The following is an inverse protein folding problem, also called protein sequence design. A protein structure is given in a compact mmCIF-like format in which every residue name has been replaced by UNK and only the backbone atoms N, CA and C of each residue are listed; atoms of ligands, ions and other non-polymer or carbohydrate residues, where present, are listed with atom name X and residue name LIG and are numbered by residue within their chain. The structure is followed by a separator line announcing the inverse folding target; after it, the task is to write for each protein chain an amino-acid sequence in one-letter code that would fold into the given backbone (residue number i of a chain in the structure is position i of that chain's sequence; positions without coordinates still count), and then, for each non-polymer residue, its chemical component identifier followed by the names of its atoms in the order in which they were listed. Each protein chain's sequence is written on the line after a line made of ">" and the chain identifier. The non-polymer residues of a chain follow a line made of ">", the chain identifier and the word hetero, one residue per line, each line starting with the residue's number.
data_IF_891352616007
#
_entry.id   IF_891352616007
#
_cell.length_a   1.000
_cell.length_b   1.000
_cell.length_c   1.000
_cell.angle_alpha   90.00
_cell.angle_beta   90.00
_cell.angle_gamma   90.00
#
_symmetry.space_group_name_H-M   'P 1'
#
loop_
_entity.id
_entity.type
_entity.pdbx_description
1 polymer ?
#
# COMPACT_ATOMS: atom_id res chain seq x y z
N UNK A 1 8.57 9.43 9.98
CA UNK A 1 9.31 9.08 8.39
C UNK A 1 9.23 7.72 8.05
N UNK A 2 8.85 7.36 7.14
CA UNK A 2 8.28 5.87 6.64
C UNK A 2 9.78 5.10 6.62
N UNK A 3 9.33 3.98 6.76
CA UNK A 3 10.55 2.89 6.45
C UNK A 3 11.67 3.47 4.74
N UNK A 4 9.96 3.36 3.73
CA UNK A 4 10.68 3.79 2.71
C UNK A 4 10.70 5.24 1.96
N UNK A 5 10.55 5.87 3.33
CA UNK A 5 11.05 7.11 3.03
C UNK A 5 12.55 7.38 3.16
N UNK A 6 12.98 6.99 4.49
CA UNK A 6 14.16 6.37 4.82
C UNK A 6 14.99 5.79 4.30
N UNK A 7 14.97 4.74 3.38
CA UNK A 7 15.14 4.23 2.38
C UNK A 7 15.89 5.20 1.23
N UNK A 8 14.94 5.46 0.46
CA UNK A 8 14.98 6.52 0.04
C UNK A 8 15.81 7.51 0.16
N UNK A 9 16.00 8.27 0.85
CA UNK A 9 16.97 9.32 1.51
C UNK A 9 18.41 8.77 1.51
N UNK A 10 18.50 7.66 2.30
CA UNK A 10 20.06 7.11 2.24
C UNK A 10 20.33 6.63 0.47
N UNK A 11 19.75 6.04 -0.21
CA UNK A 11 20.10 5.86 -1.64
C UNK A 11 20.34 7.29 -2.13
N UNK A 12 19.62 8.33 -2.15
CA UNK A 12 19.83 9.71 -2.76
C UNK A 12 21.11 10.12 -2.24
N UNK A 13 21.56 10.28 -0.46
CA UNK A 13 22.93 10.43 -0.33
C UNK A 13 23.75 9.93 -0.96
N UNK A 14 23.41 8.68 -0.98
CA UNK A 14 24.85 7.58 -1.93
C UNK A 14 25.07 8.01 -3.05
N UNK A 15 24.08 8.52 -4.14
CA UNK A 15 23.86 8.71 -5.28
C UNK A 15 24.40 10.50 -5.74
N UNK A 16 24.36 11.45 -4.61
CA UNK A 16 24.97 12.59 -4.72
C UNK A 16 26.19 12.75 -3.93
N UNK A 17 26.90 11.48 -3.48
CA UNK A 17 28.40 11.36 -2.61
C UNK A 17 27.81 12.09 -1.24
N UNK A 18 26.82 12.15 -0.81
CA UNK A 18 26.70 12.55 0.80
C UNK A 18 26.44 11.39 1.83
N UNK A 19 27.30 10.32 1.01
CA UNK A 19 27.12 8.55 2.51
C UNK A 19 28.24 8.88 2.76
N UNK A 20 29.18 8.84 2.27
CA UNK A 20 30.72 8.47 3.19
C UNK A 20 31.44 9.57 2.64
N UNK A 21 32.46 9.93 3.59
CA UNK A 21 33.52 11.20 2.96
C UNK A 21 34.02 11.01 1.75
N UNK A 22 34.41 11.99 0.97
CA UNK A 22 35.60 12.09 0.07
C UNK A 22 36.48 11.83 0.37
N UNK A 23 37.43 11.28 -0.41
CA UNK A 23 38.88 10.72 -0.18
C UNK A 23 39.91 11.47 -1.77
N UNK A 24 40.21 12.51 -1.31
CA UNK A 24 41.11 13.36 -2.66
C UNK A 24 42.21 12.45 -3.04
N UNK A 25 42.46 11.12 -2.84
CA UNK A 25 43.79 10.17 -2.70
C UNK A 25 42.54 8.98 -4.16
N UNK A 26 41.75 9.08 -3.97
CA UNK A 26 41.16 8.51 -5.40
C UNK A 26 41.17 8.54 -6.26
N UNK A 27 41.06 7.31 -6.92
CA UNK A 27 41.53 7.65 -8.66
C UNK A 27 40.45 8.54 -9.08
N UNK A 28 40.45 9.21 -9.63
CA UNK A 28 38.66 10.12 -10.39
C UNK A 28 38.24 9.41 -11.32
N UNK A 29 36.80 9.10 -11.22
CA UNK A 29 36.15 8.47 -12.12
C UNK A 29 35.82 8.83 -13.33
N UNK A 30 36.73 9.97 -14.07
CA UNK A 30 36.88 9.99 -15.58
C UNK A 30 37.97 9.15 -16.01
N UNK A 31 38.94 8.35 -15.27
CA UNK A 31 39.79 7.13 -15.36
C UNK A 31 39.26 5.74 -15.86
N UNK A 32 38.41 5.62 -14.81
CA UNK A 32 37.16 4.82 -14.74
C UNK A 32 36.37 4.45 -16.12
N UNK A 33 35.81 5.75 -16.54
CA UNK A 33 35.06 6.13 -17.75
C UNK A 33 35.52 5.98 -18.83
N UNK A 34 36.91 5.98 -18.64
CA UNK A 34 37.96 6.04 -19.64
C UNK A 34 38.16 4.20 -20.44
N UNK A 35 38.46 3.95 -19.29
CA UNK A 35 38.34 2.23 -19.10
C UNK A 35 37.28 1.68 -19.66
N UNK A 36 36.33 2.14 -19.00
CA UNK A 36 35.09 1.67 -20.12
C UNK A 36 34.85 1.35 -21.16
N UNK A 37 34.90 2.50 -21.89
CA UNK A 37 34.89 3.11 -22.75
C UNK A 37 35.84 2.69 -24.08
N UNK A 38 37.21 2.51 -23.36
CA UNK A 38 38.12 1.35 -24.30
C UNK A 38 37.76 0.12 -24.34
N UNK A 39 37.08 -0.53 -23.58
CA UNK A 39 36.26 -1.95 -23.54
C UNK A 39 35.19 -1.89 -24.39
N UNK A 40 33.99 -0.78 -24.58
CA UNK A 40 33.36 -0.64 -25.10
C UNK A 40 33.92 -0.27 -26.59
N UNK A 41 34.54 0.31 -26.91
CA UNK A 41 35.28 0.03 -27.94
C UNK A 41 36.04 -1.52 -28.79
N UNK A 42 36.67 -1.98 -27.89
CA UNK A 42 37.12 -3.48 -27.85
C UNK A 42 36.04 -4.31 -28.45
N UNK A 43 34.81 -4.57 -27.74
CA UNK A 43 33.68 -5.10 -27.59
C UNK A 43 32.80 -4.85 -29.04
N UNK A 44 32.90 -3.46 -29.54
CA UNK A 44 32.56 -3.04 -30.79
C UNK A 44 33.23 -3.49 -31.77
N UNK A 45 34.73 -3.35 -31.98
CA UNK A 45 35.54 -3.78 -32.52
C UNK A 45 35.61 -5.73 -32.89
N UNK A 46 35.11 -5.98 -32.09
CA UNK A 46 35.21 -7.78 -32.18
C UNK A 46 33.33 -7.92 -32.54
N UNK A 47 32.90 -7.14 -32.87
CA UNK A 47 31.56 -7.45 -33.31
C UNK A 47 30.80 -8.34 -32.47
N UNK A 48 31.10 -8.04 -31.04
CA UNK A 48 29.74 -8.72 -29.94
C UNK A 48 28.90 -7.66 -29.55
N UNK A 49 29.13 -6.38 -29.83
CA UNK A 49 27.94 -4.91 -29.27
C UNK A 49 27.83 -3.88 -30.87
N UNK A 50 26.96 -3.75 -30.89
CA UNK A 50 26.43 -2.49 -32.31
C UNK A 50 27.35 -1.19 -31.83
N UNK A 51 27.93 -0.53 -32.93
CA UNK A 51 27.92 1.02 -32.86
C UNK A 51 26.95 1.88 -32.62
N UNK A 52 26.60 2.47 -31.52
CA UNK A 52 25.38 3.58 -31.64
C UNK A 52 25.39 4.83 -32.90
N UNK A 53 24.71 5.18 -33.20
CA UNK A 53 24.46 5.89 -34.20
C UNK A 53 24.38 7.03 -34.20
N UNK A 54 24.65 7.32 -32.68
CA UNK A 54 24.69 9.21 -32.46
C UNK A 54 25.68 8.93 -31.00
N UNK A 55 26.79 8.62 -30.95
CA UNK A 55 27.44 8.28 -29.65
C UNK A 55 27.25 9.58 -28.93
N UNK A 56 27.32 9.67 -27.64
CA UNK A 56 27.22 10.61 -26.90
C UNK A 56 28.07 10.75 -26.00
N UNK A 57 29.01 11.68 -25.13
CA UNK A 57 30.19 11.53 -24.49
C UNK A 57 29.74 12.95 -22.95
N UNK A 58 29.38 12.98 -21.98
CA UNK A 58 29.54 13.66 -20.86
C UNK A 58 31.15 14.03 -20.74
N UNK A 59 30.87 15.26 -20.37
CA UNK A 59 32.35 15.66 -19.81
C UNK A 59 32.41 16.90 -19.06
N UNK A 60 33.28 17.14 -17.83
CA UNK A 60 33.20 18.66 -17.36
C UNK A 60 34.16 19.53 -17.87
N UNK A 61 33.37 20.77 -18.33
CA UNK A 61 34.30 21.79 -19.23
C UNK A 61 35.68 22.37 -18.10
N UNK A 62 36.05 23.45 -18.41
CA UNK A 62 37.13 23.81 -17.23
C UNK A 62 36.52 24.83 -15.91
N UNK A 63 35.10 25.27 -16.77
CA UNK A 63 34.56 25.39 -15.04
C UNK A 63 33.76 24.37 -14.27
N UNK A 64 33.98 23.73 -14.82
CA UNK A 64 33.45 22.27 -13.40
C UNK A 64 31.88 21.82 -14.14
N UNK A 65 31.13 22.93 -15.14
CA UNK A 65 29.83 22.28 -16.11
C UNK A 65 30.27 21.34 -16.85
N UNK A 66 29.36 20.21 -16.46
CA UNK A 66 29.00 19.17 -17.44
C UNK A 66 28.31 19.37 -18.89
N UNK A 67 29.29 18.94 -19.68
CA UNK A 67 28.78 19.21 -21.20
C UNK A 67 28.32 17.71 -22.00
N UNK A 68 27.63 18.26 -22.90
CA UNK A 68 27.61 16.99 -23.61
C UNK A 68 28.00 16.87 -24.90
N UNK A 69 29.27 16.22 -25.82
CA UNK A 69 29.46 16.30 -26.83
C UNK A 69 28.87 15.03 -27.77
N UNK A 70 27.43 15.25 -29.12
CA UNK A 70 27.50 14.27 -30.11
C UNK A 70 27.66 14.38 -31.18
N UNK A 71 28.47 13.85 -31.24
CA UNK A 71 29.29 14.04 -32.85
C UNK A 71 29.78 15.43 -32.68
N UNK A 72 30.04 16.84 -33.56
CA UNK A 72 30.21 17.93 -33.66
C UNK A 72 29.60 18.90 -32.72
N UNK A 73 28.67 18.59 -32.00
CA UNK A 73 27.76 19.67 -31.31
C UNK A 73 28.10 19.46 -29.68
N UNK A 74 28.58 20.35 -29.23
CA UNK A 74 28.42 20.92 -27.59
C UNK A 74 27.43 21.42 -27.15
N UNK A 75 26.72 20.48 -26.15
CA UNK A 75 25.66 21.53 -25.62
C UNK A 75 26.08 21.25 -23.81
N UNK A 76 25.63 22.58 -23.13
CA UNK A 76 25.67 22.12 -21.61
C UNK A 76 24.68 21.19 -21.42
N UNK A 77 24.74 20.75 -20.05
CA UNK A 77 23.58 19.68 -19.27
C UNK A 77 23.17 20.39 -18.11
N UNK A 78 23.63 21.68 -17.72
CA UNK A 78 23.41 22.43 -16.52
C UNK A 78 21.94 22.02 -15.89
N UNK A 79 21.04 22.45 -16.69
CA UNK A 79 19.36 21.79 -16.81
C UNK A 79 18.98 20.76 -17.04
N UNK A 80 19.56 19.95 -16.94
CA UNK A 80 19.71 18.20 -17.14
C UNK A 80 19.84 17.74 -16.15
N UNK A 81 20.95 18.32 -15.46
CA UNK A 81 21.64 17.09 -13.90
C UNK A 81 20.22 17.66 -13.15
N UNK A 82 19.94 16.21 -12.16
CA UNK A 82 19.00 16.11 -11.12
C UNK A 82 19.61 16.68 -10.20
N UNK A 83 20.53 17.16 -10.01
CA UNK A 83 21.62 17.49 -8.58
C UNK A 83 22.83 17.54 -9.20
N UNK A 84 23.77 18.51 -7.87
CA UNK A 84 25.07 18.41 -8.05
C UNK A 84 25.79 16.97 -7.31
N UNK A 85 26.81 16.78 -8.14
CA UNK A 85 27.85 15.99 -7.62
C UNK A 85 29.49 16.45 -6.96
N UNK A 86 29.74 15.29 -6.26
CA UNK A 86 31.16 15.65 -6.10
C UNK A 86 32.37 15.86 -7.71
N UNK A 87 33.68 17.02 -7.20
CA UNK A 87 34.38 17.42 -7.70
C UNK A 87 35.20 15.85 -8.85
N UNK A 88 35.04 15.16 -8.25
CA UNK A 88 36.03 13.69 -8.18
C UNK A 88 34.82 12.71 -9.16
N UNK A 89 33.61 12.87 -8.71
CA UNK A 89 32.55 12.14 -10.01
C UNK A 89 32.36 12.55 -11.58
N UNK A 90 32.23 11.50 -12.06
CA UNK A 90 31.64 12.23 -13.38
C UNK A 90 29.94 11.59 -13.75
N UNK A 91 29.05 12.16 -14.60
CA UNK A 91 28.52 11.90 -15.22
C UNK A 91 28.44 11.26 -16.59
N UNK A 92 27.68 10.10 -16.87
CA UNK A 92 27.32 9.02 -18.09
C UNK A 92 26.09 8.66 -18.32
N UNK A 93 25.90 8.45 -19.41
CA UNK A 93 24.85 7.80 -19.31
C UNK A 93 25.01 5.83 -19.45
N UNK A 94 23.96 5.72 -19.06
CA UNK A 94 23.50 4.05 -19.21
C UNK A 94 23.86 3.23 -20.10
N UNK A 95 23.78 3.62 -21.45
CA UNK A 95 24.42 3.25 -22.49
C UNK A 95 25.55 3.31 -22.87
N UNK A 96 26.71 4.29 -22.32
CA UNK A 96 28.55 4.47 -21.54
C UNK A 96 28.82 2.75 -20.96
N UNK A 97 28.21 2.55 -19.97
CA UNK A 97 28.21 1.70 -19.21
C UNK A 97 27.47 0.37 -19.84
N UNK A 98 26.07 -0.21 -20.18
CA UNK A 98 25.83 -0.70 -20.40
C UNK A 98 25.21 -1.45 -22.43
N UNK A 99 24.95 -3.03 -22.72
CA UNK A 99 24.31 -2.73 -23.93
C UNK A 99 22.82 -3.28 -23.33
N UNK A 100 22.01 -3.30 -23.96
CA UNK A 100 20.78 -3.85 -23.78
C UNK A 100 20.37 -4.98 -24.41
N UNK A 101 19.59 -5.88 -24.12
CA UNK A 101 18.88 -6.63 -24.75
C UNK A 101 17.60 -7.38 -24.61
N UNK A 102 16.55 -7.89 -25.22
CA UNK A 102 14.62 -8.53 -24.72
C UNK A 102 15.61 -9.64 -24.21
N UNK A 103 14.86 -9.82 -23.41
CA UNK A 103 14.47 -11.77 -22.80
C UNK A 103 13.65 -12.41 -24.33
N UNK A 104 13.93 -13.73 -23.51
CA UNK A 104 12.99 -14.73 -24.68
C UNK A 104 11.36 -14.24 -25.11
N UNK A 105 11.35 -14.54 -26.08
CA UNK A 105 10.09 -14.17 -26.87
C UNK A 105 9.85 -15.63 -26.81
N UNK A 106 8.28 -15.88 -26.69
CA UNK A 106 8.22 -17.96 -26.84
C UNK A 106 6.57 -17.96 -27.35
N UNK A 107 5.93 -18.42 -28.13
CA UNK A 107 4.32 -19.14 -28.07
C UNK A 107 3.62 -19.48 -27.26
N UNK A 108 2.56 -20.03 -26.48
CA UNK A 108 2.03 -20.65 -25.69
C UNK A 108 2.32 -22.27 -26.06
N UNK A 109 2.51 -22.47 -26.95
CA UNK A 109 2.64 -23.65 -27.53
C UNK A 109 3.81 -24.59 -26.92
N UNK A 110 5.10 -23.61 -26.87
CA UNK A 110 6.38 -24.06 -26.76
C UNK A 110 6.19 -24.29 -25.20
N UNK A 111 4.99 -24.05 -24.11
CA UNK A 111 4.94 -24.25 -22.63
C UNK A 111 4.74 -25.82 -23.07
N UNK A 112 4.18 -26.45 -23.69
CA UNK A 112 3.73 -27.75 -23.51
C UNK A 112 4.84 -29.11 -24.06
N UNK A 113 6.25 -28.35 -24.91
CA UNK A 113 7.59 -29.14 -25.08
C UNK A 113 7.77 -29.39 -23.77
N UNK A 114 8.32 -30.89 -23.58
CA UNK A 114 8.90 -30.96 -22.34
C UNK A 114 10.44 -31.89 -23.03
N UNK A 115 11.06 -31.43 -22.33
CA UNK A 115 12.72 -32.19 -22.71
C UNK A 115 13.36 -32.65 -21.63
N UNK A 116 14.28 -33.48 -21.93
CA UNK A 116 15.20 -33.82 -20.57
C UNK A 116 15.84 -32.67 -19.61
N UNK A 117 16.29 -31.00 -20.64
CA UNK A 117 16.64 -29.93 -20.04
C UNK A 117 15.53 -28.81 -20.18
N UNK A 118 15.24 -28.35 -19.21
CA UNK A 118 14.34 -27.19 -18.81
C UNK A 118 14.86 -26.00 -18.80
N UNK A 119 14.44 -24.61 -18.73
CA UNK A 119 15.29 -24.05 -19.06
C UNK A 119 14.38 -22.81 -18.29
N UNK A 120 14.14 -22.38 -17.09
CA UNK A 120 13.39 -21.33 -16.16
C UNK A 120 13.29 -20.16 -16.93
N UNK A 121 12.23 -19.43 -16.68
CA UNK A 121 11.84 -17.71 -17.61
C UNK A 121 11.28 -17.33 -16.58
N UNK A 122 12.43 -16.31 -16.22
CA UNK A 122 11.86 -15.27 -15.01
C UNK A 122 10.51 -14.01 -15.92
N UNK A 123 10.00 -13.68 -15.39
CA UNK A 123 9.11 -12.63 -15.46
C UNK A 123 9.37 -11.22 -14.49
N UNK A 124 8.65 -10.20 -15.26
CA UNK A 124 8.33 -9.03 -14.62
C UNK A 124 8.31 -9.41 -12.99
N UNK A 125 7.42 -10.39 -12.95
CA UNK A 125 7.10 -10.22 -11.39
C UNK A 125 7.80 -11.34 -10.42
N UNK A 126 8.68 -11.69 -11.22
CA UNK A 126 10.09 -12.04 -10.41
C UNK A 126 11.06 -11.11 -10.01
N UNK A 127 10.81 -10.01 -10.39
CA UNK A 127 11.89 -8.88 -10.14
C UNK A 127 11.54 -8.32 -8.86
N UNK A 128 12.22 -7.78 -8.03
CA UNK A 128 11.95 -6.88 -6.66
C UNK A 128 12.52 -6.02 -6.46
N UNK A 129 12.99 -5.30 -5.91
CA UNK A 129 13.57 -3.90 -5.46
C UNK A 129 15.06 -4.87 -5.07
N UNK A 130 15.96 -4.34 -5.91
CA UNK A 130 17.84 -4.68 -5.64
C UNK A 130 17.83 -6.06 -6.17
N UNK A 131 16.84 -7.34 -5.91
CA UNK A 131 16.80 -8.59 -6.12
C UNK A 131 15.54 -9.34 -7.08
N UNK A 132 16.05 -10.55 -7.39
CA UNK A 132 15.22 -11.02 -8.29
C UNK A 132 14.61 -12.47 -7.05
N UNK A 133 13.71 -13.15 -7.46
CA UNK A 133 12.98 -14.44 -6.55
C UNK A 133 12.93 -15.42 -7.72
N UNK A 134 13.11 -16.85 -7.09
CA UNK A 134 12.38 -17.67 -7.86
C UNK A 134 11.11 -18.40 -7.48
N UNK A 135 10.11 -18.31 -8.45
CA UNK A 135 8.24 -18.73 -7.76
C UNK A 135 7.87 -19.92 -8.23
N UNK A 136 7.31 -20.29 -7.07
CA UNK A 136 6.47 -21.61 -7.79
C UNK A 136 5.78 -21.43 -8.79
N UNK A 137 5.50 -20.67 -9.17
CA UNK A 137 4.92 -20.11 -10.95
C UNK A 137 5.58 -20.07 -11.66
N UNK A 138 6.61 -20.34 -11.72
CA UNK A 138 7.72 -19.82 -12.63
C UNK A 138 7.36 -20.65 -13.76
N UNK A 139 7.56 -20.13 -14.90
CA UNK A 139 7.66 -20.97 -16.50
C UNK A 139 8.91 -21.40 -16.95
N UNK A 140 8.99 -23.12 -17.49
CA UNK A 140 9.89 -23.31 -17.81
C UNK A 140 9.45 -24.02 -18.96
N UNK A 141 10.77 -23.90 -20.16
CA UNK A 141 10.66 -23.86 -21.75
C UNK A 141 11.83 -24.63 -22.11
N UNK A 142 11.81 -25.80 -22.85
CA UNK A 142 12.94 -26.47 -23.48
C UNK A 142 14.04 -25.41 -23.85
N UNK A 143 15.29 -26.13 -23.38
CA UNK A 143 16.77 -25.56 -24.01
C UNK A 143 17.25 -25.17 -25.42
N UNK A 144 16.55 -25.89 -26.25
CA UNK A 144 16.53 -25.84 -27.60
C UNK A 144 16.03 -24.92 -28.06
N UNK A 145 14.83 -24.04 -27.19
CA UNK A 145 14.15 -22.89 -28.20
C UNK A 145 15.01 -21.68 -27.76
N UNK A 146 15.98 -21.58 -26.88
CA UNK A 146 17.39 -20.96 -25.78
C UNK A 146 18.19 -20.63 -26.43
N UNK A 147 18.55 -19.29 -27.02
CA UNK A 147 19.91 -18.93 -27.67
C UNK A 147 20.60 -18.86 -26.32
N UNK A 148 22.12 -19.21 -26.52
CA UNK A 148 23.37 -19.45 -25.31
C UNK A 148 23.35 -17.72 -24.78
N UNK A 149 23.02 -16.30 -25.89
CA UNK A 149 23.57 -15.21 -25.48
C UNK A 149 22.30 -14.54 -24.18
N UNK A 150 20.92 -15.74 -23.93
CA UNK A 150 20.12 -15.57 -23.81
C UNK A 150 20.40 -16.12 -22.00
N UNK A 151 20.79 -16.62 -21.90
CA UNK A 151 21.27 -17.08 -20.18
C UNK A 151 22.03 -15.71 -19.74
N UNK A 152 21.38 -16.02 -18.11
CA UNK A 152 21.99 -14.92 -17.09
C UNK A 152 23.22 -15.22 -16.68
N UNK A 153 23.94 -14.26 -17.20
CA UNK A 153 25.23 -14.03 -16.57
C UNK A 153 25.63 -12.95 -14.95
N UNK A 154 26.19 -13.34 -14.19
CA UNK A 154 27.22 -12.76 -13.33
C UNK A 154 27.00 -11.04 -13.60
N UNK A 155 26.82 -10.47 -13.09
CA UNK A 155 27.08 -8.92 -12.92
C UNK A 155 25.81 -8.40 -14.03
N UNK A 156 24.93 -8.69 -14.75
CA UNK A 156 24.19 -8.40 -15.49
C UNK A 156 23.18 -8.15 -14.83
N UNK A 157 22.02 -7.15 -15.43
CA UNK A 157 20.91 -6.10 -14.61
C UNK A 157 19.90 -6.47 -15.26
N UNK A 158 18.25 -6.97 -14.83
CA UNK A 158 17.17 -6.80 -15.22
C UNK A 158 16.52 -6.23 -14.82
N UNK A 159 15.33 -5.61 -15.69
CA UNK A 159 14.26 -4.88 -15.13
C UNK A 159 13.36 -4.84 -16.20
N UNK A 160 12.06 -4.91 -15.48
CA UNK A 160 10.66 -5.02 -16.14
C UNK A 160 10.62 -3.29 -17.50
N UNK A 161 10.81 -4.25 -18.63
CA UNK A 161 10.16 -3.45 -20.02
C UNK A 161 8.66 -3.15 -20.02
N UNK A 162 7.60 -3.98 -19.99
CA UNK A 162 6.27 -4.32 -20.12
C UNK A 162 5.79 -4.54 -18.56
N UNK A 163 5.31 -3.73 -17.68
CA UNK A 163 4.55 -3.64 -16.42
C UNK A 163 3.69 -2.87 -15.77
N UNK A 164 3.27 -3.00 -14.90
CA UNK A 164 1.96 -1.70 -14.13
C UNK A 164 3.22 -0.71 -13.47
N UNK A 165 2.82 0.60 -13.52
CA UNK A 165 3.83 2.01 -13.59
C UNK A 165 4.69 1.33 -12.05
N UNK A 166 4.28 0.61 -11.04
CA UNK A 166 4.82 -0.05 -9.36
C UNK A 166 6.08 -0.46 -10.33
N UNK A 167 5.92 -1.41 -11.13
CA UNK A 167 7.13 -1.87 -11.01
C UNK A 167 8.27 -1.56 -11.90
N UNK A 168 7.54 -0.56 -12.86
CA UNK A 168 8.60 0.19 -13.98
C UNK A 168 9.50 0.66 -12.92
N UNK A 169 11.08 0.93 -13.27
CA UNK A 169 12.03 0.78 -12.82
C UNK A 169 12.39 -0.02 -11.08
N UNK A 170 11.74 -1.12 -11.08
CA UNK A 170 12.77 -1.71 -10.57
C UNK A 170 13.77 -2.60 -11.29
N UNK A 171 14.78 -3.02 -10.19
CA UNK A 171 15.89 -3.80 -11.10
C UNK A 171 16.17 -4.52 -10.16
N UNK A 172 17.29 -5.55 -10.84
CA UNK A 172 17.69 -6.47 -9.99
C UNK A 172 19.09 -7.10 -10.48
N UNK A 173 20.42 -7.46 -9.54
CA UNK A 173 21.89 -7.90 -10.24
C UNK A 173 21.54 -9.00 -10.26
N UNK A 174 22.35 -9.25 -11.14
CA UNK A 174 22.78 -11.40 -11.51
C UNK A 174 23.61 -11.43 -10.60
N UNK A 175 23.75 -12.29 -9.67
CA UNK A 175 24.86 -12.66 -8.57
C UNK A 175 25.74 -13.58 -8.83
N UNK A 176 25.27 -14.35 -10.03
CA UNK A 176 26.11 -15.28 -10.34
C UNK A 176 25.97 -16.29 -11.93
N UNK A 177 26.66 -16.91 -12.71
CA UNK A 177 26.09 -17.89 -13.99
C UNK A 177 25.41 -18.53 -13.93
N UNK A 178 24.01 -18.27 -14.59
CA UNK A 178 22.81 -19.18 -14.51
C UNK A 178 22.95 -19.95 -16.27
N UNK A 179 23.33 -21.46 -15.90
CA UNK A 179 23.05 -22.60 -17.33
C UNK A 179 21.78 -23.00 -17.80
N UNK A 180 20.67 -22.69 -16.71
CA UNK A 180 19.12 -23.00 -16.36
C UNK A 180 18.28 -22.24 -16.48
N UNK A 181 18.25 -20.49 -16.53
CA UNK A 181 17.48 -19.42 -16.58
C UNK A 181 17.78 -18.33 -17.47
N UNK A 182 16.66 -17.90 -17.60
CA UNK A 182 16.57 -16.89 -18.80
C UNK A 182 15.14 -16.06 -18.12
N UNK A 183 15.39 -14.59 -19.05
CA UNK A 183 14.32 -13.42 -18.83
C UNK A 183 13.49 -13.94 -20.04
N UNK A 184 12.33 -13.45 -19.69
CA UNK A 184 10.63 -13.27 -20.78
C UNK A 184 10.97 -11.76 -21.45
N UNK A 185 10.49 -12.02 -22.65
CA UNK A 185 10.57 -10.58 -23.57
C UNK A 185 10.02 -9.45 -23.07
N UNK A 186 8.97 -9.32 -21.98
CA UNK A 186 8.93 -8.63 -21.32
C UNK A 186 9.53 -7.72 -20.05
N UNK A 187 10.78 -8.51 -20.16
CA UNK A 187 12.25 -7.99 -19.29
C UNK A 187 12.93 -7.49 -20.58
N UNK A 188 14.10 -6.06 -19.52
CA UNK A 188 15.31 -6.06 -20.38
C UNK A 188 16.22 -6.22 -19.61
N UNK A 189 17.36 -6.96 -20.30
CA UNK A 189 18.51 -7.31 -19.78
C UNK A 189 19.71 -6.13 -19.60
N UNK A 190 20.63 -5.53 -18.91
CA UNK A 190 21.75 -4.61 -19.33
C UNK A 190 22.99 -5.55 -18.59
N UNK A 191 23.57 -5.81 -20.00
CA UNK A 191 24.79 -6.33 -19.96
C UNK A 191 25.95 -5.64 -20.05
N UNK A 192 26.77 -5.23 -18.94
CA UNK A 192 27.71 -4.56 -18.73
C UNK A 192 28.73 -4.46 -19.58
N UNK A 193 29.45 -3.76 -20.33
CA UNK A 193 30.46 -3.50 -21.18
C UNK A 193 32.09 -3.52 -20.50
N UNK A 194 31.58 -3.43 -18.81
CA UNK A 194 33.25 -4.15 -18.12
C UNK A 194 32.43 -4.45 -16.92
N UNK A 195 33.06 -5.79 -16.78
CA UNK A 195 32.95 -6.57 -15.69
C UNK A 195 33.58 -6.53 -14.18
N UNK A 196 33.03 -5.74 -13.72
CA UNK A 196 33.65 -5.28 -12.32
C UNK A 196 32.55 -5.40 -11.43
N UNK A 197 32.48 -6.30 -10.18
CA UNK A 197 31.52 -6.83 -8.94
C UNK A 197 30.90 -5.82 -8.35
N UNK A 198 31.88 -4.18 -8.25
CA UNK A 198 31.87 -3.31 -7.22
C UNK A 198 31.16 -2.45 -8.40
N UNK A 199 31.62 -2.21 -9.30
CA UNK A 199 30.95 -1.07 -10.23
C UNK A 199 29.51 -1.54 -10.52
N UNK A 200 29.12 -2.76 -10.70
CA UNK A 200 27.41 -3.24 -10.41
C UNK A 200 26.91 -3.35 -9.46
N UNK A 201 27.52 -3.43 -8.15
CA UNK A 201 26.83 -3.29 -6.84
C UNK A 201 26.72 -2.34 -7.16
N UNK A 202 27.66 -0.88 -6.82
CA UNK A 202 27.25 0.44 -6.96
C UNK A 202 25.96 0.68 -7.87
N UNK A 203 26.23 0.46 -9.19
CA UNK A 203 25.12 0.78 -10.47
C UNK A 203 23.29 0.27 -9.85
N UNK A 204 23.37 -1.35 -9.27
CA UNK A 204 22.56 -1.57 -8.64
C UNK A 204 21.58 -0.78 -7.57
N UNK A 205 22.50 0.17 -6.68
CA UNK A 205 22.21 0.67 -5.66
C UNK A 205 21.73 2.56 -6.05
N UNK A 206 22.37 2.92 -7.81
CA UNK A 206 22.38 3.49 -8.32
C UNK A 206 20.98 3.49 -8.91
N UNK A 207 20.93 2.34 -9.47
CA UNK A 207 19.37 2.20 -10.28
C UNK A 207 18.12 2.21 -9.33
N UNK A 208 18.39 1.43 -8.13
CA UNK A 208 17.39 1.64 -7.21
C UNK A 208 16.60 3.26 -6.71
N UNK A 209 17.69 3.87 -6.58
CA UNK A 209 17.32 4.83 -6.10
C UNK A 209 16.13 6.16 -6.55
N UNK A 210 15.50 6.65 -5.66
CA UNK A 210 14.42 7.04 -6.11
C UNK A 210 14.13 8.09 -7.77
N UNK A 211 15.32 9.06 -7.97
CA UNK A 211 15.45 9.70 -8.89
C UNK A 211 15.52 8.97 -9.85
N UNK A 212 16.40 7.58 -10.62
CA UNK A 212 16.23 7.24 -11.76
C UNK A 212 15.13 5.99 -11.71
N UNK A 213 14.28 5.65 -10.80
CA UNK A 213 13.12 4.54 -11.21
C UNK A 213 11.89 6.05 -11.18
N UNK A 214 11.93 7.32 -10.64
CA UNK A 214 10.92 8.02 -11.04
C UNK A 214 11.48 8.40 -12.61
N UNK A 215 12.70 8.72 -13.19
CA UNK A 215 13.12 9.20 -14.70
C UNK A 215 12.73 7.48 -15.51
N UNK A 216 12.79 6.68 -15.08
CA UNK A 216 11.93 5.70 -15.92
C UNK A 216 10.72 5.39 -16.28
N UNK A 217 9.80 5.87 -15.03
CA UNK A 217 8.68 6.11 -15.09
C UNK A 217 8.08 7.17 -16.55
N UNK A 218 8.80 8.32 -16.07
CA UNK A 218 8.53 9.18 -17.06
C UNK A 218 8.50 8.77 -18.50
N UNK A 219 9.81 7.71 -19.05
CA UNK A 219 10.13 7.22 -20.29
C UNK A 219 9.07 6.49 -20.45
N UNK A 220 7.78 6.33 -19.81
CA UNK A 220 7.30 5.23 -20.22
C UNK A 220 5.67 5.31 -21.18
N UNK A 221 5.54 4.81 -21.69
CA UNK A 221 3.63 4.92 -22.42
C UNK A 221 3.08 3.82 -22.28
N UNK A 222 2.05 3.90 -22.08
CA UNK A 222 0.71 3.75 -21.64
C UNK A 222 0.76 2.32 -22.99
N UNK A 223 0.38 1.26 -22.54
CA UNK A 223 0.52 0.17 -23.26
C UNK A 223 -1.09 -0.78 -22.64
N UNK A 224 -2.03 -0.22 -23.24
CA UNK A 224 -3.58 -0.83 -22.69
C UNK A 224 -4.41 -0.47 -21.46
N UNK A 225 -4.93 -1.37 -20.47
CA UNK A 225 -5.42 -0.38 -19.81
C UNK A 225 -4.50 -0.36 -18.67
N UNK A 226 -3.60 -1.20 -18.49
CA UNK A 226 -3.28 -1.54 -16.82
C UNK A 226 -1.52 -1.85 -16.99
N UNK A 227 -0.93 -1.49 -18.30
CA UNK A 227 0.48 -1.56 -18.72
C UNK A 227 1.14 -0.46 -18.97
N UNK A 228 2.12 -0.16 -18.92
CA UNK A 228 3.08 0.80 -19.34
C UNK A 228 4.38 0.15 -20.04
N UNK A 229 5.34 0.47 -21.08
CA UNK A 229 6.41 0.25 -22.01
C UNK A 229 7.46 1.34 -21.07
N UNK A 230 8.40 0.50 -20.98
CA UNK A 230 9.58 1.31 -20.45
C UNK A 230 10.00 1.21 -22.23
N UNK A 231 10.39 2.72 -22.28
CA UNK A 231 11.48 3.65 -23.80
C UNK A 231 12.54 2.87 -23.16
N UNK A 232 13.13 1.73 -24.08
CA UNK A 232 14.74 0.87 -24.18
C UNK A 232 15.46 2.46 -24.51
N UNK A 233 15.51 2.97 -25.40
CA UNK A 233 16.25 3.70 -25.83
C UNK A 233 16.70 5.38 -25.05
N UNK A 234 15.17 5.68 -24.80
CA UNK A 234 15.44 6.90 -23.81
C UNK A 234 15.85 6.39 -22.52
N UNK A 235 16.06 5.08 -22.41
CA UNK A 235 16.14 4.37 -20.69
C UNK A 235 17.98 4.59 -20.79
N UNK A 236 18.46 4.26 -21.91
CA UNK A 236 20.21 3.84 -22.68
C UNK A 236 20.47 5.53 -22.39
N UNK A 237 19.55 6.53 -22.59
CA UNK A 237 20.21 8.24 -22.46
C UNK A 237 19.57 8.41 -21.36
N UNK A 238 19.43 7.53 -19.73
CA UNK A 238 19.74 8.22 -18.49
C UNK A 238 20.91 8.48 -17.87
N UNK A 239 21.20 9.67 -17.41
CA UNK A 239 21.96 10.12 -16.93
C UNK A 239 22.46 9.28 -15.45
N UNK A 240 23.84 8.92 -15.21
CA UNK A 240 24.30 8.33 -13.68
C UNK A 240 25.12 9.07 -13.22
N UNK A 241 24.98 9.02 -12.10
CA UNK A 241 26.66 9.66 -11.52
C UNK A 241 27.59 8.85 -10.98
N UNK A 242 28.76 8.25 -11.60
CA UNK A 242 29.68 7.33 -11.59
C UNK A 242 30.75 7.79 -10.11
N UNK A 243 31.35 7.82 -8.93
CA UNK A 243 32.31 7.95 -7.91
C UNK A 243 33.25 7.35 -8.54
N UNK A 244 35.04 7.55 -8.23
CA UNK A 244 35.55 6.96 -8.02
C UNK A 244 35.28 5.52 -7.42
N UNK A 245 36.35 4.41 -8.13
CA UNK A 245 35.71 3.11 -7.66
C UNK A 245 36.31 2.83 -6.13
N UNK A 246 36.59 3.00 -5.39
CA UNK A 246 37.24 2.87 -3.97
C UNK A 246 36.05 3.65 -3.68
N UNK A 247 35.80 4.92 -3.78
CA UNK A 247 34.12 5.09 -2.83
C UNK A 247 32.93 4.59 -3.28
N UNK A 248 33.48 3.73 -4.69
CA UNK A 248 32.15 3.19 -4.61
C UNK A 248 32.03 1.77 -3.53
N UNK A 249 33.26 1.14 -3.44
CA UNK A 249 33.54 -0.07 -2.52
C UNK A 249 32.62 0.74 -1.09
N UNK A 250 33.54 1.79 -0.35
CA UNK A 250 32.80 2.31 0.67
C UNK A 250 31.58 2.61 0.69
N UNK A 251 30.75 3.33 -0.46
CA UNK A 251 29.73 3.64 -0.91
C UNK A 251 28.45 2.24 -0.73
N UNK A 252 28.87 0.82 -0.96
CA UNK A 252 28.84 -0.55 -1.15
C UNK A 252 28.51 -0.95 0.38
N UNK A 253 29.76 -0.93 0.77
CA UNK A 253 29.84 -1.45 2.08
C UNK A 253 28.74 -0.24 2.99
N UNK A 254 28.36 0.61 3.12
CA UNK A 254 27.91 1.44 4.10
C UNK A 254 26.34 0.77 3.53
N UNK A 255 25.94 0.79 2.43
CA UNK A 255 24.86 0.47 2.12
C UNK A 255 24.20 -0.78 2.73
N UNK A 256 24.91 -1.98 1.95
CA UNK A 256 25.33 -3.45 3.03
C UNK A 256 25.04 -3.51 4.32
N UNK A 257 25.40 -2.11 5.10
CA UNK A 257 24.92 -2.12 6.32
C UNK A 257 24.18 -1.59 7.44
N UNK A 258 23.75 -0.69 6.29
CA UNK A 258 23.03 0.25 7.05
C UNK A 258 20.92 -0.38 6.13
N UNK A 259 21.29 -1.03 4.84
CA UNK A 259 19.92 -1.27 4.35
C UNK A 259 18.88 -2.40 5.22
N UNK A 260 20.19 -3.14 5.83
CA UNK A 260 19.25 -4.60 6.40
C UNK A 260 18.25 -3.99 7.73
N UNK A 261 19.22 -2.94 8.23
CA UNK A 261 18.69 -2.04 9.91
C UNK A 261 17.54 -1.39 9.25
N UNK A 262 17.35 -0.85 8.04
CA UNK A 262 16.03 0.48 7.39
C UNK A 262 14.73 -0.91 7.37
N UNK A 263 15.27 -2.20 7.01
CA UNK A 263 14.50 -3.06 6.30
C UNK A 263 13.94 -3.83 8.15
N UNK A 264 14.62 -3.77 9.11
CA UNK A 264 13.75 -3.90 10.45
C UNK A 264 13.08 -3.54 11.22
N UNK A 265 13.76 -2.01 11.07
CA UNK A 265 12.80 -0.79 11.30
C UNK A 265 11.48 -0.64 10.54
N UNK A 266 11.04 -1.32 9.30
CA UNK A 266 9.79 -1.43 8.05
C UNK A 266 9.03 -2.38 9.04
N UNK A 267 9.39 -3.26 9.65
CA UNK A 267 9.01 -4.58 10.38
C UNK A 267 8.03 -3.32 11.98
N UNK A 268 8.94 -2.73 12.47
CA UNK A 268 8.92 -2.14 13.22
C UNK A 268 7.76 -0.91 13.22
N UNK A 269 8.02 0.09 12.26
CA UNK A 269 7.57 0.76 11.87
C UNK A 269 5.61 0.54 10.98
N UNK A 270 6.05 -0.74 11.01
CA UNK A 270 4.08 -1.31 10.12
C UNK A 270 3.14 -1.59 11.33
N UNK A 271 4.20 -2.19 12.14
CA UNK A 271 3.20 -2.59 13.65
C UNK A 271 2.83 -1.77 14.17
N UNK A 272 3.84 -0.97 14.34
CA UNK A 272 3.07 0.73 15.51
C UNK A 272 1.89 1.30 14.27
N UNK A 273 2.24 1.52 13.10
CA UNK A 273 1.13 2.36 12.36
C UNK A 273 0.04 1.11 12.46
N UNK A 274 -0.16 0.21 12.52
CA UNK A 274 -1.30 -0.92 12.93
C UNK A 274 -1.95 -0.54 14.36
N UNK A 275 -0.62 -0.43 15.19
CA UNK A 275 -1.30 -0.03 16.62
C UNK A 275 -1.71 1.52 16.50
N UNK A 276 -1.51 2.30 16.46
CA UNK A 276 -1.91 3.74 16.38
C UNK A 276 -3.28 3.77 15.30
N UNK A 277 -3.41 3.06 14.33
CA UNK A 277 -4.60 2.92 13.50
C UNK A 277 -5.77 2.40 14.29
N UNK A 278 -5.76 1.27 15.48
CA UNK A 278 -6.60 0.67 15.95
C UNK A 278 -6.90 0.80 17.29
N UNK A 279 -5.61 1.10 18.07
CA UNK A 279 -6.13 2.14 19.29
C UNK A 279 -7.02 2.43 19.77
N UNK A 280 -7.59 4.02 19.08
CA UNK A 280 -8.39 4.81 19.09
C UNK A 280 -9.98 3.86 19.64
N UNK A 281 -10.45 3.14 18.62
CA UNK A 281 -11.55 2.32 18.81
C UNK A 281 -11.26 1.12 19.36
N UNK A 282 -10.13 0.63 19.71
CA UNK A 282 -10.31 -0.39 20.95
C UNK A 282 -10.44 0.29 22.25
N UNK A 283 -9.80 1.46 22.36
CA UNK A 283 -9.46 1.76 23.78
C UNK A 283 -11.45 2.58 23.87
N UNK A 284 -11.60 3.29 22.56
CA UNK A 284 -13.04 3.35 23.22
C UNK A 284 -13.94 2.52 23.11
N UNK A 285 -13.77 1.07 22.71
CA UNK A 285 -14.76 -0.24 22.97
C UNK A 285 -14.80 -0.68 24.82
N UNK A 286 -13.43 -0.87 25.08
CA UNK A 286 -12.90 -0.80 26.19
C UNK A 286 -13.67 0.06 27.71
N UNK A 287 -13.30 1.53 27.37
CA UNK A 287 -13.80 2.53 28.04
C UNK A 287 -15.43 1.75 27.92
N UNK A 288 -16.11 2.34 26.42
CA UNK A 288 -17.82 2.02 26.28
C UNK A 288 -18.25 0.42 27.17
N UNK A 289 -17.36 -0.67 27.55
CA UNK A 289 -17.34 -2.21 28.11
C UNK A 289 -17.25 -1.65 29.73
N UNK A 290 -16.64 -0.99 30.23
CA UNK A 290 -16.18 -0.76 31.62
C UNK A 290 -17.44 -0.07 32.11
N UNK A 291 -17.65 0.99 31.44
CA UNK A 291 -18.77 1.96 31.56
C UNK A 291 -20.47 1.14 31.48
N UNK A 292 -20.65 0.39 30.87
CA UNK A 292 -21.50 -0.82 30.52
C UNK A 292 -21.84 -1.67 31.64
N UNK A 293 -20.31 -2.07 32.41
CA UNK A 293 -19.90 -3.23 33.33
C UNK A 293 -20.45 -2.04 34.67
N UNK A 294 -20.79 -0.70 34.48
CA UNK A 294 -20.77 0.05 35.83
C UNK A 294 -19.22 0.04 36.50
N UNK A 295 -18.11 -0.46 35.82
CA UNK A 295 -17.00 -0.29 36.66
C UNK A 295 -15.69 1.28 36.11
N UNK A 296 -16.41 2.12 35.19
CA UNK A 296 -15.78 2.89 35.13
C UNK A 296 -16.30 3.94 35.67
N UNK A 297 -16.95 4.23 36.59
CA UNK A 297 -17.21 4.98 37.91
C UNK A 297 -17.08 4.58 39.39
N UNK A 298 -16.68 5.31 40.49
CA UNK A 298 -17.12 4.09 41.88
C UNK A 298 -18.47 4.84 41.82
N UNK A 299 -19.46 3.53 42.09
CA UNK A 299 -20.43 2.94 42.71
C UNK A 299 -20.85 4.06 44.18
N UNK A 300 -21.51 4.87 44.25
CA UNK A 300 -22.15 5.25 44.85
C UNK A 300 -23.27 4.67 46.04
N UNK A 301 -23.51 3.96 46.98
CA UNK A 301 -24.41 3.33 48.04
C UNK A 301 -25.87 3.94 48.18
N UNK A 302 -25.67 5.72 48.26
CA UNK A 302 -26.78 6.28 48.23
C UNK A 302 -27.29 6.86 47.36
N UNK A 303 -26.83 6.49 46.13
CA UNK A 303 -27.75 6.34 45.30
C UNK A 303 -29.26 5.70 44.95
N UNK A 304 -30.09 6.18 44.64
CA UNK A 304 -31.11 5.09 44.07
C UNK A 304 -31.02 3.90 43.28
N UNK A 305 -31.63 3.16 43.72
CA UNK A 305 -31.17 2.10 42.95
C UNK A 305 -32.32 1.83 41.65
N UNK A 306 -31.60 1.23 40.49
CA UNK A 306 -32.66 1.06 38.83
C UNK A 306 -34.02 0.90 38.74
N UNK A 307 -34.08 -0.51 40.31
CA UNK A 307 -35.46 -0.92 40.26
C UNK A 307 -36.89 0.41 40.68
N UNK A 308 -36.09 1.16 41.44
CA UNK A 308 -37.59 2.41 41.92
C UNK A 308 -37.52 3.31 40.37
N UNK A 309 -36.43 3.50 39.88
CA UNK A 309 -36.52 3.80 38.56
C UNK A 309 -37.32 3.10 37.12
N UNK A 310 -37.33 2.01 37.28
CA UNK A 310 -37.97 1.01 36.67
C UNK A 310 -38.91 1.25 37.36
N UNK A 311 -39.88 1.20 38.59
CA UNK A 311 -41.36 1.29 38.74
C UNK A 311 -41.54 2.59 38.26
N UNK A 312 -41.23 3.68 38.12
CA UNK A 312 -41.56 4.93 37.68
C UNK A 312 -42.05 4.60 36.61
N UNK A 313 -41.12 4.63 35.43
CA UNK A 313 -41.36 3.86 34.11
C UNK A 313 -42.78 2.99 34.15
N UNK A 314 -42.62 2.09 34.46
CA UNK A 314 -44.17 0.81 34.28
C UNK A 314 -45.18 1.79 34.94
N UNK A 315 -44.93 2.78 36.18
CA UNK A 315 -46.44 3.70 36.42
C UNK A 315 -46.70 4.40 35.64
N UNK A 316 -45.78 5.16 34.79
CA UNK A 316 -45.99 6.40 33.84
C UNK A 316 -46.89 5.29 32.63
N UNK A 317 -45.81 4.18 32.06
CA UNK A 317 -46.12 3.51 31.56
C UNK A 317 -47.84 2.93 30.95
N UNK A 318 -48.48 2.54 32.38
CA UNK A 318 -49.61 2.41 32.80
C UNK A 318 -50.65 3.75 32.43
N UNK A 319 -50.30 4.52 33.13
CA UNK A 319 -51.06 5.70 32.95
C UNK A 319 -51.18 5.71 31.50
N UNK A 320 -50.18 5.88 30.53
CA UNK A 320 -50.52 6.14 29.28
C UNK A 320 -51.07 5.15 28.62
N UNK A 321 -51.41 4.19 28.74
CA UNK A 321 -52.18 3.19 28.38
C UNK A 321 -53.79 3.26 28.79
N UNK A 322 -53.92 3.64 29.98
CA UNK A 322 -54.91 4.10 30.19
C UNK A 322 -55.89 5.33 30.15
N UNK A 323 -54.98 6.05 29.58
CA UNK A 323 -55.73 7.67 28.74
C UNK A 323 -55.62 7.22 27.31
N UNK A 324 -55.29 5.64 27.02
CA UNK A 324 -55.62 5.51 25.84
C UNK A 324 -54.34 5.96 24.38
N UNK A 325 -53.41 6.59 24.78
CA UNK A 325 -51.78 7.25 23.98
C UNK A 325 -51.20 5.79 23.71
N UNK A 326 -50.95 5.01 24.67
CA UNK A 326 -49.73 3.84 23.89
C UNK A 326 -51.24 2.71 23.92
N UNK A 327 -50.68 1.60 23.16
CA UNK A 327 -51.46 0.17 23.47
C UNK A 327 -50.86 -0.47 24.24
N UNK A 328 -51.39 -1.36 25.43
CA UNK A 328 -50.89 -2.52 25.95
C UNK A 328 -50.25 -4.03 25.41
N UNK A 329 -49.02 -3.43 25.94
CA UNK A 329 -48.02 -4.65 25.16
C UNK A 329 -48.74 -5.97 25.70
N UNK A 330 -48.46 -6.94 24.98
CA UNK A 330 -48.81 -8.49 24.59
C UNK A 330 -48.01 -9.37 25.22
N UNK A 331 -46.71 -8.81 25.52
CA UNK A 331 -45.69 -9.80 25.74
C UNK A 331 -44.77 -8.62 27.08
N UNK A 332 -45.42 -8.08 27.60
CA UNK A 332 -45.05 -7.36 28.94
C UNK A 332 -44.77 -7.92 29.89
N UNK A 333 -43.19 -8.12 29.84
CA UNK A 333 -42.17 -8.58 30.86
C UNK A 333 -41.13 -8.14 31.96
N UNK A 334 -40.75 -8.56 33.34
CA UNK A 334 -39.99 -7.73 34.29
C UNK A 334 -38.96 -8.53 34.75
N UNK A 335 -37.82 -8.50 34.64
CA UNK A 335 -36.71 -9.23 34.96
C UNK A 335 -36.64 -8.86 36.59
N UNK A 336 -36.58 -9.85 37.32
CA UNK A 336 -36.01 -9.57 38.60
C UNK A 336 -34.72 -10.35 38.96
N UNK A 337 -34.13 -10.37 39.86
CA UNK A 337 -33.33 -10.78 40.99
C UNK A 337 -33.58 -11.57 41.91
N UNK A 338 -33.43 -13.09 42.34
CA UNK A 338 -33.29 -13.74 43.18
C UNK A 338 -32.62 -15.26 43.31
N UNK A 339 -32.51 -15.32 44.55
CA UNK A 339 -30.96 -16.39 44.48
C UNK A 339 -29.71 -16.12 44.09
N UNK A 340 -29.35 -14.96 43.82
CA UNK A 340 -27.83 -14.37 42.60
C UNK A 340 -28.38 -14.67 41.49
N UNK A 341 -29.57 -15.35 40.75
CA UNK A 341 -30.28 -15.26 39.66
C UNK A 341 -30.75 -14.41 38.81
N UNK A 342 -31.30 -14.05 37.75
CA UNK A 342 -31.99 -13.48 36.99
C UNK A 342 -32.94 -14.15 36.32
N UNK A 343 -34.06 -13.75 36.78
CA UNK A 343 -35.55 -14.39 36.13
C UNK A 343 -36.29 -13.39 35.27
N UNK A 344 -37.38 -13.71 34.51
CA UNK A 344 -37.87 -12.91 33.39
C UNK A 344 -39.51 -13.48 33.70
N UNK A 345 -40.37 -12.53 34.28
CA UNK A 345 -41.75 -13.13 34.37
C UNK A 345 -42.34 -11.99 33.27
N UNK A 346 -43.29 -13.24 32.86
CA UNK A 346 -44.19 -13.04 31.57
C UNK A 346 -45.51 -13.84 31.62
N UNK A 347 -46.40 -12.74 32.36
CA UNK A 347 -47.41 -13.26 32.70
C UNK A 347 -47.44 -14.15 34.51
N UNK A 348 -48.22 -14.86 34.30
CA UNK A 348 -47.89 -16.12 35.34
C UNK A 348 -46.53 -17.06 35.34
N UNK A 349 -45.89 -17.03 34.55
CA UNK A 349 -44.41 -17.99 33.27
C UNK A 349 -43.89 -16.89 33.90
N UNK A 350 -42.28 -17.55 35.18
CA UNK A 350 -41.36 -17.15 35.25
C UNK A 350 -40.14 -18.34 35.00
N UNK A 351 -39.58 -17.46 34.18
CA UNK A 351 -38.10 -18.37 33.66
C UNK A 351 -36.58 -17.72 33.95
N UNK A 352 -35.70 -18.71 34.35
CA UNK A 352 -34.48 -18.24 34.37
C UNK A 352 -33.86 -17.78 33.34
N UNK A 353 -32.96 -16.61 33.25
CA UNK A 353 -32.88 -15.66 32.02
C UNK A 353 -30.84 -15.85 32.27
N UNK A 354 -29.97 -16.27 33.20
CA UNK A 354 -28.68 -15.83 33.45
C UNK A 354 -28.00 -16.76 31.73
N UNK A 355 -28.34 -17.12 31.09
CA UNK A 355 -27.68 -17.84 29.98
C UNK A 355 -27.59 -16.60 28.58
N UNK A 356 -29.23 -15.65 29.49
CA UNK A 356 -29.33 -14.48 27.76
C UNK A 356 -29.01 -13.22 28.51
N UNK A 357 -27.98 -13.38 30.20
CA UNK A 357 -27.41 -11.99 31.15
C UNK A 357 -25.85 -11.93 30.30
N UNK A 358 -25.29 -11.12 29.53
CA UNK A 358 -23.65 -10.92 28.74
C UNK A 358 -22.71 -10.88 29.97
N UNK A 359 -23.20 -10.24 31.07
CA UNK A 359 -21.79 -9.83 32.28
C UNK A 359 -22.67 -9.29 33.53
N UNK A 360 -22.27 -9.53 34.76
CA UNK A 360 -22.57 -9.08 36.06
C UNK A 360 -21.98 -7.34 35.51
N UNK A 361 -23.06 -6.87 36.14
CA UNK A 361 -23.54 -5.46 36.57
C UNK A 361 -23.68 -5.18 38.75
N UNK A 362 -23.64 -3.92 38.58
CA UNK A 362 -23.68 -3.70 40.22
C UNK A 362 -24.96 -3.73 40.85
N UNK A 363 -25.52 -4.19 41.89
CA UNK A 363 -26.01 -4.80 42.93
C UNK A 363 -27.63 -3.66 43.02
N UNK A 364 -27.07 -2.02 42.52
CA UNK A 364 -27.95 -1.15 42.30
C UNK A 364 -28.52 -1.27 40.89
N UNK A 365 -28.23 -1.71 39.93
CA UNK A 365 -28.07 -1.68 38.78
C UNK A 365 -29.19 -3.03 38.43
N UNK A 366 -30.17 -2.58 37.26
CA UNK A 366 -30.78 -3.79 37.02
C UNK A 366 -31.48 -3.95 35.46
N UNK A 367 -30.95 -5.15 35.42
CA UNK A 367 -31.45 -5.48 34.09
C UNK A 367 -33.24 -5.67 33.45
N UNK A 368 -33.33 -4.89 32.37
CA UNK A 368 -34.63 -4.40 31.64
C UNK A 368 -34.70 -5.19 30.20
N UNK A 369 -36.06 -5.53 29.53
CA UNK A 369 -36.30 -5.38 28.48
C UNK A 369 -36.24 -3.55 27.79
N UNK A 370 -35.53 -3.45 26.58
CA UNK A 370 -35.70 -2.23 25.81
C UNK A 370 -37.04 -1.89 25.59
N UNK A 371 -38.10 -2.77 25.08
CA UNK A 371 -39.51 -2.91 25.08
C UNK A 371 -40.13 -2.08 26.50
N UNK A 372 -39.62 -2.73 27.53
CA UNK A 372 -39.87 -1.97 29.02
C UNK A 372 -39.80 -0.57 28.76
N UNK A 373 -38.92 0.24 28.23
CA UNK A 373 -38.23 1.67 28.45
C UNK A 373 -38.51 2.46 27.11
N UNK A 374 -39.24 1.92 26.24
CA UNK A 374 -39.88 2.50 24.48
C UNK A 374 -41.82 2.65 25.19
N UNK A 375 -41.97 3.71 24.53
CA UNK A 375 -43.74 3.77 24.59
C UNK A 375 -43.88 3.16 23.18
N UNK A 376 -42.87 3.31 22.09
CA UNK A 376 -42.87 2.80 20.91
C UNK A 376 -42.24 1.93 20.02
N UNK A 377 -42.40 1.02 19.12
CA UNK A 377 -41.24 0.12 19.02
C UNK A 377 -41.48 -0.24 17.53
N UNK A 378 -40.49 0.44 16.46
CA UNK A 378 -41.22 0.69 15.16
C UNK A 378 -39.85 0.47 14.24
N UNK A 379 -40.52 -0.25 13.07
CA UNK A 379 -39.26 -0.08 11.72
C UNK A 379 -40.31 1.06 10.71
N UNK A 380 -38.83 1.38 10.49
CA UNK A 380 -38.63 2.62 9.21
C UNK A 380 -39.65 1.91 7.89
N UNK A 381 -39.86 2.20 6.96
CA UNK A 381 -40.27 1.98 5.82
C UNK A 381 -39.94 3.00 4.41
N UNK A 382 -39.47 2.90 3.75
CA UNK A 382 -39.39 3.29 2.50
C UNK A 382 -40.52 3.65 1.65
N UNK A 383 -40.68 4.26 0.91
CA UNK A 383 -41.66 4.92 0.40
C UNK A 383 -41.57 3.83 -1.19
N UNK A 384 -42.94 4.11 -1.50
CA UNK A 384 -42.77 3.76 -2.91
C UNK A 384 -42.64 4.49 -4.32
N UNK A 385 -41.84 4.41 -5.19
CA UNK A 385 -41.80 5.21 -5.98
C UNK A 385 -40.05 5.43 -6.32
N UNK A 386 -38.85 4.41 -5.67
CA UNK A 386 -37.55 4.79 -6.26
C UNK A 386 -37.43 5.77 -6.03
N UNK A 387 -36.58 6.67 -7.23
CA UNK A 387 -35.73 7.78 -6.79
C UNK A 387 -36.46 8.81 -7.16
N UNK A 388 -37.94 8.90 -7.75
CA UNK A 388 -38.27 10.17 -7.69
C UNK A 388 -39.59 10.98 -6.51
N UNK A 389 -39.66 10.25 -5.39
CA UNK A 389 -39.77 10.51 -4.33
C UNK A 389 -38.93 11.19 -3.57
N UNK A 390 -37.85 11.65 -4.11
CA UNK A 390 -36.99 12.53 -3.36
C UNK A 390 -36.85 14.03 -4.02
N UNK A 391 -36.97 14.63 -3.52
CA UNK A 391 -36.99 15.81 -3.22
C UNK A 391 -35.70 16.81 -2.95
N UNK A 392 -35.43 18.06 -3.51
CA UNK A 392 -34.43 19.30 -3.54
C UNK A 392 -34.15 19.59 -1.65
N UNK A 393 -35.70 19.76 -1.36
CA UNK A 393 -36.30 20.36 0.16
C UNK A 393 -37.32 19.97 0.22
N UNK A 394 -37.15 19.53 1.70
CA UNK A 394 -38.84 18.92 2.66
C UNK A 394 -38.20 18.21 3.50
N UNK A 395 -39.48 16.98 4.43
CA UNK A 395 -38.95 16.61 5.45
C UNK A 395 -37.85 15.30 4.95
N UNK A 396 -36.67 15.94 6.07
CA UNK A 396 -35.63 15.22 6.46
C UNK A 396 -35.79 13.65 6.02
N UNK A 397 -35.66 12.79 5.45
CA UNK A 397 -36.08 10.95 5.37
C UNK A 397 -34.54 10.52 5.91
N UNK A 398 -34.53 9.91 7.32
CA UNK A 398 -32.97 9.32 7.59
C UNK A 398 -33.65 8.25 7.41
N UNK A 399 -31.92 7.51 6.33
CA UNK A 399 -31.69 6.09 5.86
C UNK A 399 -30.84 5.87 6.86
N UNK A 400 -30.31 3.80 6.70
CA UNK A 400 -29.17 3.63 7.59
C UNK A 400 -28.16 4.12 7.10
N UNK A 401 -28.03 4.37 6.11
CA UNK A 401 -26.54 5.05 5.79
C UNK A 401 -26.62 6.64 6.95
N UNK A 402 -27.43 7.17 6.66
CA UNK A 402 -27.22 8.39 8.29
C UNK A 402 -27.09 8.09 9.63
N UNK A 403 -27.30 6.81 10.13
CA UNK A 403 -27.08 6.36 11.71
C UNK A 403 -25.79 5.63 11.58
N UNK A 404 -24.88 6.45 12.53
CA UNK A 404 -23.98 6.07 13.04
C UNK A 404 -23.55 6.03 14.50
N UNK A 405 -22.39 5.23 14.95
CA UNK A 405 -22.56 5.11 16.36
C UNK A 405 -22.26 6.24 17.49
N UNK A 406 -21.92 7.10 16.31
CA UNK A 406 -21.58 8.68 17.15
C UNK A 406 -22.63 9.23 16.97
N UNK A 407 -23.50 9.05 15.91
CA UNK A 407 -24.57 9.99 15.70
C UNK A 407 -25.20 10.06 14.65
N UNK A 408 -26.63 11.26 13.99
CA UNK A 408 -27.14 11.04 13.14
C UNK A 408 -26.11 12.12 11.77
N UNK A 409 -25.32 11.31 10.74
CA UNK A 409 -24.81 12.20 9.52
C UNK A 409 -25.97 12.73 8.69
N UNK A 410 -25.73 14.27 8.36
CA UNK A 410 -26.79 14.37 7.89
C UNK A 410 -26.39 15.55 6.71
N UNK A 411 -25.28 15.34 6.15
CA UNK A 411 -25.05 15.63 5.03
C UNK A 411 -24.94 15.36 3.88
N UNK A 412 -25.67 13.88 3.57
CA UNK A 412 -25.73 13.45 2.57
C UNK A 412 -27.42 12.86 2.96
N UNK A 413 -28.76 13.52 3.20
CA UNK A 413 -29.46 13.26 3.53
C UNK A 413 -31.02 13.64 2.43
N UNK A 414 -31.37 12.79 2.42
CA UNK A 414 -32.36 12.86 0.72
C UNK A 414 -33.80 13.80 1.65
N UNK A 415 -34.64 14.35 1.16
CA UNK A 415 -35.71 15.14 1.52
C UNK A 415 -36.93 14.51 0.77
N UNK A 416 -38.42 14.25 1.80
CA UNK A 416 -39.15 13.95 1.14
C UNK A 416 -40.53 15.03 1.38
N UNK A 417 -41.28 15.03 0.33
CA UNK A 417 -42.26 15.67 0.38
C UNK A 417 -43.59 15.62 1.99
N UNK A 418 -44.25 16.49 2.34
CA UNK A 418 -45.19 16.53 3.34
C UNK A 418 -45.84 15.38 3.33
N UNK A 419 -46.68 15.28 1.47
CA UNK A 419 -47.90 14.23 1.63
C UNK A 419 -46.85 12.90 1.62
N UNK A 420 -46.22 12.55 0.91
CA UNK A 420 -45.36 11.40 1.58
C UNK A 420 -44.93 11.23 2.85
N UNK A 421 -44.48 11.99 4.07
CA UNK A 421 -44.34 11.70 4.89
C UNK A 421 -45.84 11.92 5.49
N UNK A 422 -46.94 12.63 5.49
CA UNK A 422 -48.18 12.43 6.04
C UNK A 422 -49.00 10.97 5.51
N UNK A 423 -48.97 10.62 4.46
CA UNK A 423 -49.22 8.76 3.98
C UNK A 423 -48.59 7.88 4.85
N UNK A 424 -47.12 8.42 5.62
CA UNK A 424 -46.25 7.32 6.15
C UNK A 424 -46.54 7.34 7.63
N UNK A 425 -47.29 8.30 8.15
CA UNK A 425 -47.59 9.84 9.69
C UNK A 425 -47.59 8.01 10.95
N UNK A 426 -47.49 7.00 10.45
CA UNK A 426 -47.02 5.52 11.79
C UNK A 426 -46.14 6.25 12.80
N UNK A 427 -45.49 6.51 12.59
CA UNK A 427 -44.00 6.53 12.61
C UNK A 427 -43.46 7.88 13.85
N UNK A 428 -43.92 9.20 13.81
CA UNK A 428 -43.07 10.04 14.28
C UNK A 428 -43.91 11.38 14.68
N UNK A 429 -44.23 11.52 16.30
CA UNK A 429 -44.27 12.48 17.02
C UNK A 429 -43.42 12.61 18.37
N UNK A 430 -42.28 11.42 18.30
CA UNK A 430 -41.69 11.93 19.44
C UNK A 430 -40.25 12.35 20.33
N UNK A 431 -40.07 14.01 20.80
CA UNK A 431 -38.90 13.93 20.96
C UNK A 431 -37.37 13.52 21.80
N UNK A 432 -37.86 12.42 21.82
CA UNK A 432 -36.76 11.53 21.94
C UNK A 432 -36.81 10.33 21.61
N UNK A 433 -35.84 10.05 20.27
CA UNK A 433 -36.11 8.65 19.64
C UNK A 433 -34.77 8.53 19.32
N UNK A 434 -34.60 6.77 19.77
CA UNK A 434 -33.35 5.87 19.50
C UNK A 434 -33.23 5.55 17.98
N UNK A 435 -32.12 5.58 16.99
CA UNK A 435 -32.34 5.23 15.71
C UNK A 435 -31.34 4.09 15.98
N UNK A 436 -31.50 2.76 15.77
CA UNK A 436 -30.83 1.53 15.32
C UNK A 436 -31.11 1.36 13.61
N UNK A 437 -29.79 0.68 13.35
CA UNK A 437 -29.56 0.03 12.19
C UNK A 437 -29.17 -1.98 12.39
N UNK A 438 -30.41 -2.12 11.67
CA UNK A 438 -30.26 -3.68 11.74
C UNK A 438 -29.55 -3.96 10.38
N UNK A 439 -28.32 -4.46 10.68
CA UNK A 439 -27.67 -5.48 9.81
C UNK A 439 -28.15 -7.05 9.77
N UNK A 440 -28.89 -7.18 8.33
CA UNK A 440 -28.95 -8.54 8.43
C UNK A 440 -27.76 -9.07 8.48
N UNK A 441 -27.17 -10.05 9.10
CA UNK A 441 -26.38 -11.00 8.94
C UNK A 441 -26.23 -11.80 7.67
N UNK A 442 -25.43 -11.84 6.79
CA UNK A 442 -24.81 -12.65 6.02
C UNK A 442 -24.78 -14.12 6.38
#
# INVERSE_FOLDING_TARGET
>A
MTAQQLKNSILQMAVQGKLVPQDPNDEPASVLLERIRAEKERLIKEKKIKREKNPSVIFKGADNTPYEKIGDEVRSLVDLEPFEIPSSWEWCRVGDLFSNMSGLSYKKDALAIKTDKMVRVLRGGNIGEEQFCFKNDDVFISSELVKPELYLRKNYMITPAVSSLDHIGKIALIDKDYSDTVVGGFVLMLIPHFNDDVVSQYLLYAFAAKHHRDNCRNITHKSGQAFYNLSREQMMNLPVPIPPREEMERITAMLKRVLPKVADYAVVDIELQKLNSSFPESLKKSILQEAVQGKLVPQDPSDEPAEALLERIRAEKQRLIKEGKIKKDKHESVIFRRDNSHYEKRGSEVVCIDDEIPFDIPELWSWCRLNELCTKIGAGSTPTGGKTIYVPEGIKFIRSQNVYNDGLKLNDISYITEEINAKKRAALSAQKIFCLTLQAGL
#
